data_IF_206582037398
#
_entry.id   IF_206582037398
#
_cell.length_a   1.000
_cell.length_b   1.000
_cell.length_c   1.000
_cell.angle_alpha   90.00
_cell.angle_beta   90.00
_cell.angle_gamma   90.00
#
_symmetry.space_group_name_H-M   'P 1'
#
loop_
_entity.id
_entity.type
_entity.pdbx_description
1 polymer ?
#
# COMPACT_ATOMS: atom_id res chain seq x y z
N UNK A 1 -10.91 -22.20 27.20
CA UNK A 1 -10.26 -23.05 26.25
C UNK A 1 -9.45 -22.71 24.88
N UNK A 2 -9.12 -22.47 24.74
CA UNK A 2 -8.05 -21.15 23.86
C UNK A 2 -6.19 -21.42 23.68
N UNK A 3 -6.04 -22.57 23.53
CA UNK A 3 -4.83 -22.79 23.91
C UNK A 3 -4.24 -24.20 23.23
N UNK A 4 -5.12 -24.84 21.94
CA UNK A 4 -4.97 -26.22 21.64
C UNK A 4 -4.34 -25.93 19.81
N UNK A 5 -5.38 -24.95 18.95
CA UNK A 5 -5.42 -24.85 17.83
C UNK A 5 -3.83 -24.59 17.36
N UNK A 6 -2.97 -24.40 17.39
CA UNK A 6 -1.70 -23.77 16.77
C UNK A 6 -0.68 -24.78 16.38
N UNK A 7 -0.94 -26.37 16.76
CA UNK A 7 -0.40 -27.03 16.85
C UNK A 7 0.15 -28.48 15.68
N UNK A 8 -1.56 -28.20 14.91
CA UNK A 8 -2.06 -28.85 13.91
C UNK A 8 -1.96 -28.61 12.84
N UNK A 9 -1.53 -27.52 12.49
CA UNK A 9 -1.32 -27.15 10.39
C UNK A 9 0.09 -27.92 10.15
N UNK A 10 -0.14 -28.89 9.40
CA UNK A 10 1.29 -29.48 8.62
C UNK A 10 1.64 -28.56 7.03
N UNK A 11 3.12 -27.68 7.95
CA UNK A 11 3.63 -27.27 7.06
C UNK A 11 3.62 -27.99 5.36
N UNK A 12 2.92 -27.45 4.75
CA UNK A 12 3.25 -28.31 3.21
C UNK A 12 2.77 -27.25 2.04
N UNK A 13 3.93 -27.03 1.60
CA UNK A 13 3.52 -26.01 0.59
C UNK A 13 3.07 -26.30 -0.41
N UNK A 14 2.60 -25.30 -0.90
CA UNK A 14 1.97 -25.11 -2.53
C UNK A 14 0.13 -24.86 -2.74
N UNK A 15 0.38 -23.91 -3.91
CA UNK A 15 -0.14 -23.89 -5.34
C UNK A 15 -2.07 -23.64 -4.82
N UNK A 16 -1.88 -22.58 -5.25
CA UNK A 16 -3.65 -21.89 -5.78
C UNK A 16 -3.52 -20.95 -6.52
N UNK A 17 -3.78 -20.81 -7.76
CA UNK A 17 -3.95 -19.58 -8.82
C UNK A 17 -4.60 -18.64 -8.36
N UNK A 18 -4.36 -17.96 -7.74
CA UNK A 18 -6.06 -16.77 -8.00
C UNK A 18 -5.42 -15.84 -8.85
N UNK A 19 -6.12 -15.76 -10.14
CA UNK A 19 -6.48 -14.52 -10.92
C UNK A 19 -7.63 -13.98 -10.67
N UNK A 20 -7.68 -12.48 -10.04
CA UNK A 20 -8.65 -12.15 -9.15
C UNK A 20 -8.30 -11.30 -7.87
N UNK A 21 -7.16 -11.95 -7.37
CA UNK A 21 -6.80 -11.47 -5.85
C UNK A 21 -5.48 -10.31 -5.70
N UNK A 22 -5.95 -9.25 -5.62
CA UNK A 22 -4.73 -8.54 -5.49
C UNK A 22 -3.68 -8.35 -4.35
N UNK A 23 -2.53 -9.28 -4.90
CA UNK A 23 -1.58 -9.43 -3.91
C UNK A 23 -1.09 -8.56 -3.08
N UNK A 24 -1.12 -8.80 -1.45
CA UNK A 24 0.05 -7.34 -0.82
C UNK A 24 1.29 -7.47 -1.33
N UNK A 25 1.88 -5.89 -1.12
CA UNK A 25 3.28 -6.19 -1.00
C UNK A 25 4.50 -6.76 -0.60
N UNK A 26 3.87 -7.31 0.51
CA UNK A 26 4.59 -8.44 1.62
C UNK A 26 4.54 -9.72 0.44
N UNK A 27 3.13 -10.22 0.51
CA UNK A 27 2.88 -11.42 -0.55
C UNK A 27 3.86 -11.34 -1.87
N UNK A 28 3.69 -10.23 -2.25
CA UNK A 28 4.67 -10.12 -3.37
C UNK A 28 6.16 -10.56 -3.20
N UNK A 29 6.45 -9.76 -2.59
CA UNK A 29 7.98 -10.12 -1.67
C UNK A 29 8.34 -11.03 -1.54
N UNK A 30 7.25 -12.11 -0.44
CA UNK A 30 7.59 -13.58 -0.22
C UNK A 30 7.64 -14.68 -1.61
N UNK A 31 6.47 -14.15 -2.24
CA UNK A 31 6.57 -15.17 -3.72
C UNK A 31 7.84 -15.13 -4.59
N UNK A 32 8.51 -13.58 -4.38
CA UNK A 32 9.94 -13.98 -4.89
C UNK A 32 11.16 -13.95 -4.42
N UNK A 33 10.98 -14.78 -2.90
CA UNK A 33 12.12 -15.05 -1.82
C UNK A 33 12.63 -13.95 -1.57
N UNK A 34 12.09 -12.67 -1.48
CA UNK A 34 13.05 -11.22 -1.74
C UNK A 34 13.29 -11.15 0.16
N UNK A 35 12.34 -11.47 0.91
CA UNK A 35 12.64 -11.43 2.77
C UNK A 35 13.79 -12.35 2.68
N UNK A 36 14.08 -13.38 2.11
CA UNK A 36 15.45 -14.02 2.67
C UNK A 36 16.64 -13.87 1.72
N UNK A 37 16.28 -12.42 1.09
CA UNK A 37 17.52 -11.73 0.21
C UNK A 37 18.05 -10.55 0.66
N UNK A 38 17.40 -9.51 1.19
CA UNK A 38 17.17 -8.60 1.25
C UNK A 38 18.42 -8.50 2.67
N UNK A 39 19.39 -7.86 2.91
CA UNK A 39 20.85 -7.13 3.33
C UNK A 39 20.41 -5.86 3.58
N UNK A 40 20.85 -5.48 4.88
CA UNK A 40 20.89 -3.96 5.46
C UNK A 40 22.08 -4.21 5.83
N UNK A 41 22.87 -3.10 4.92
CA UNK A 41 24.11 -2.60 5.14
C UNK A 41 24.66 -0.81 5.68
N UNK A 42 25.89 -0.96 6.78
CA UNK A 42 25.84 0.29 6.64
C UNK A 42 27.87 0.88 6.35
N UNK A 43 27.81 2.00 6.12
CA UNK A 43 29.32 2.55 5.64
C UNK A 43 30.20 2.56 6.79
N UNK A 44 31.27 1.84 6.99
CA UNK A 44 32.31 1.72 7.92
C UNK A 44 32.85 3.28 7.63
N UNK A 45 34.22 3.54 8.52
CA UNK A 45 34.52 4.71 8.44
C UNK A 45 35.77 4.37 7.30
N UNK A 46 35.60 5.27 6.19
CA UNK A 46 36.45 4.88 5.14
C UNK A 46 36.27 4.14 3.77
N UNK A 47 34.83 4.01 3.76
CA UNK A 47 34.31 3.26 2.82
C UNK A 47 34.44 4.25 1.68
N UNK A 48 34.89 3.38 0.38
CA UNK A 48 35.40 4.07 -0.80
C UNK A 48 33.83 4.52 -1.38
N UNK A 49 32.47 4.06 -1.06
CA UNK A 49 31.77 4.20 -1.74
C UNK A 49 30.96 5.83 -1.44
N UNK A 50 30.79 6.13 -0.63
CA UNK A 50 30.96 7.77 0.11
C UNK A 50 31.25 8.53 -1.05
N UNK A 51 30.44 9.48 -1.22
CA UNK A 51 30.24 10.63 -1.87
C UNK A 51 30.00 10.16 -3.71
N UNK A 52 29.91 8.72 -3.62
CA UNK A 52 29.69 8.07 -4.68
C UNK A 52 28.26 8.17 -4.91
N UNK A 53 27.17 8.27 -6.00
CA UNK A 53 26.07 8.20 -6.63
C UNK A 53 26.00 6.42 -7.23
N UNK A 54 24.72 5.70 -6.43
CA UNK A 54 24.32 4.47 -6.72
C UNK A 54 24.48 4.25 -8.18
N UNK A 55 24.58 5.19 -9.41
CA UNK A 55 25.03 4.77 -10.56
C UNK A 55 26.65 4.52 -11.04
N UNK A 56 27.29 4.95 -10.36
CA UNK A 56 28.87 5.21 -10.34
C UNK A 56 29.46 3.87 -9.09
N UNK A 57 28.84 3.84 -8.24
CA UNK A 57 29.10 2.65 -7.98
C UNK A 57 28.79 1.07 -8.16
N UNK A 58 28.00 1.10 -9.34
CA UNK A 58 27.80 -0.02 -10.10
C UNK A 58 27.47 -1.48 -9.20
N UNK A 59 26.91 -1.73 -8.38
CA UNK A 59 26.74 -2.25 -7.00
C UNK A 59 25.98 -3.71 -7.87
N UNK A 60 25.05 -3.73 -9.13
CA UNK A 60 24.23 -4.08 -9.83
C UNK A 60 25.46 -5.21 -10.63
N UNK A 61 26.20 -4.49 -11.39
CA UNK A 61 27.15 -4.64 -12.16
C UNK A 61 27.90 -5.66 -11.67
N UNK A 62 28.78 -5.27 -10.59
CA UNK A 62 30.11 -5.32 -10.01
C UNK A 62 30.14 -6.25 -9.33
N UNK A 63 28.79 -6.59 -8.30
CA UNK A 63 28.78 -7.52 -7.57
C UNK A 63 27.20 -8.41 -7.81
N UNK A 64 26.70 -7.88 -8.69
CA UNK A 64 25.03 -8.63 -8.56
C UNK A 64 23.88 -8.51 -7.40
N UNK A 65 24.52 -7.49 -6.87
CA UNK A 65 23.35 -6.84 -6.09
C UNK A 65 22.24 -5.44 -6.28
N UNK A 66 21.64 -5.81 -6.03
CA UNK A 66 20.03 -4.25 -6.30
C UNK A 66 20.02 -4.07 -5.07
N UNK A 67 20.15 -2.27 -5.63
CA UNK A 67 19.99 -1.56 -4.60
C UNK A 67 18.74 -1.22 -4.45
N UNK A 68 17.94 -1.44 -3.34
CA UNK A 68 16.41 -1.27 -3.14
C UNK A 68 16.26 0.29 -2.95
N UNK A 69 16.97 0.44 -1.69
CA UNK A 69 16.57 1.73 -0.38
C UNK A 69 17.97 1.86 0.34
N UNK A 70 17.69 3.36 0.86
CA UNK A 70 18.73 4.06 1.40
C UNK A 70 17.95 4.32 2.68
N UNK A 71 18.57 3.65 4.05
CA UNK A 71 17.76 4.73 5.03
C UNK A 71 18.45 6.08 5.69
N UNK A 72 17.77 7.05 5.66
CA UNK A 72 18.44 7.99 6.96
C UNK A 72 17.63 7.72 8.16
N UNK A 73 18.91 7.86 9.16
CA UNK A 73 18.23 8.20 10.65
C UNK A 73 18.34 9.26 10.74
N UNK A 74 17.37 10.01 10.41
CA UNK A 74 16.49 11.49 10.82
C UNK A 74 16.18 11.18 12.47
N UNK A 75 16.43 12.17 13.36
CA UNK A 75 15.49 12.34 14.53
C UNK A 75 15.02 11.03 15.42
N UNK A 76 15.15 10.05 15.37
CA UNK A 76 14.87 8.66 16.39
C UNK A 76 14.08 7.75 15.03
N UNK A 77 13.78 8.16 14.26
CA UNK A 77 13.18 7.10 12.76
C UNK A 77 13.67 7.05 11.59
N UNK A 78 14.07 6.24 11.42
CA UNK A 78 14.82 5.63 10.06
C UNK A 78 13.54 5.76 8.82
N UNK A 79 13.91 6.65 8.19
CA UNK A 79 13.04 7.31 7.14
C UNK A 79 14.15 6.35 5.24
N UNK A 80 13.23 5.59 4.64
CA UNK A 80 13.67 4.95 3.50
C UNK A 80 13.62 5.46 2.43
N UNK A 81 14.20 6.21 1.75
CA UNK A 81 13.74 6.32 0.28
C UNK A 81 14.29 5.85 -0.47
N UNK A 82 13.45 5.27 -1.69
CA UNK A 82 14.10 4.92 -3.00
C UNK A 82 15.33 4.92 -3.77
N UNK A 83 16.52 4.51 -3.84
CA UNK A 83 17.29 4.60 -4.36
C UNK A 83 17.49 5.31 -5.74
N UNK A 84 17.82 6.33 -6.24
CA UNK A 84 17.64 7.01 -6.98
C UNK A 84 18.83 6.65 -7.95
N UNK A 85 19.46 6.62 -9.26
CA UNK A 85 20.51 6.99 -9.83
C UNK A 85 21.33 7.90 -9.97
N UNK A 86 21.35 9.00 -9.30
CA UNK A 86 21.89 10.34 -8.82
C UNK A 86 22.00 9.95 -7.49
N UNK A 87 21.46 9.70 -6.30
CA UNK A 87 21.48 9.72 -5.05
C UNK A 87 22.96 9.54 -4.40
N UNK A 88 23.42 9.84 -3.81
CA UNK A 88 25.05 9.97 -3.01
C UNK A 88 24.49 9.32 -1.94
N UNK A 89 25.69 8.30 -1.62
CA UNK A 89 25.86 8.08 -0.11
C UNK A 89 26.76 8.56 1.15
N UNK A 90 26.32 8.68 1.85
CA UNK A 90 26.60 9.57 3.23
C UNK A 90 27.10 8.48 4.16
N UNK A 91 27.86 8.81 5.09
CA UNK A 91 28.39 8.17 5.86
C UNK A 91 27.60 7.53 7.35
N UNK A 92 26.33 8.44 7.51
CA UNK A 92 24.87 7.85 8.15
C UNK A 92 24.06 6.86 7.51
N UNK A 93 23.87 6.62 6.12
CA UNK A 93 23.29 5.64 5.48
C UNK A 93 23.42 4.79 5.65
N UNK A 94 22.09 3.82 5.99
CA UNK A 94 22.04 2.78 5.77
C UNK A 94 21.26 2.06 4.09
N UNK A 95 22.49 1.15 3.95
CA UNK A 95 22.46 0.70 2.08
C UNK A 95 21.27 -0.71 2.59
N UNK A 96 19.92 -0.56 1.79
CA UNK A 96 19.06 -1.77 1.50
C UNK A 96 19.34 -2.59 -0.13
N UNK A 97 20.53 -3.84 0.00
CA UNK A 97 19.98 -4.70 -1.07
C UNK A 97 19.42 -5.86 -0.93
N UNK A 98 19.22 -6.34 -1.89
CA UNK A 98 18.99 -7.37 -2.15
C UNK A 98 19.58 -8.80 -3.15
N UNK A 99 20.25 -9.59 -2.83
CA UNK A 99 20.92 -10.64 -3.44
C UNK A 99 21.36 -11.48 -2.91
N UNK A 100 22.55 -12.16 -3.42
CA UNK A 100 23.17 -13.52 -2.71
C UNK A 100 23.82 -12.96 -1.49
N UNK A 101 23.93 -13.84 -0.31
CA UNK A 101 24.37 -13.80 0.23
C UNK A 101 26.17 -13.69 0.40
N UNK A 102 26.73 -14.33 -0.42
CA UNK A 102 28.37 -14.21 -1.00
C UNK A 102 28.31 -13.42 -1.53
N UNK A 103 27.52 -12.80 -2.43
CA UNK A 103 27.81 -11.49 -3.00
C UNK A 103 28.18 -10.55 -1.91
N UNK A 104 27.27 -10.05 -1.02
CA UNK A 104 26.84 -9.22 0.33
C UNK A 104 28.07 -9.21 0.52
N UNK A 105 28.86 -10.81 1.60
CA UNK A 105 29.68 -10.83 1.94
C UNK A 105 31.24 -10.00 0.69
N UNK A 106 31.37 -10.43 -0.21
CA UNK A 106 32.29 -9.96 -1.05
C UNK A 106 32.23 -8.47 -0.98
N UNK A 107 30.85 -7.68 -1.20
CA UNK A 107 30.84 -6.15 -1.34
C UNK A 107 31.46 -5.71 0.60
N UNK A 108 31.06 -6.13 0.70
CA UNK A 108 31.39 -5.59 2.62
C UNK A 108 33.11 -5.93 3.08
N UNK A 109 33.60 -6.54 2.46
CA UNK A 109 34.98 -6.83 2.28
C UNK A 109 35.94 -6.03 1.53
N UNK A 110 35.18 -5.51 0.46
CA UNK A 110 35.89 -4.99 -0.68
C UNK A 110 35.40 -3.20 -0.43
N UNK A 111 34.04 -2.94 -0.16
CA UNK A 111 34.05 -1.53 -0.09
C UNK A 111 34.08 -1.31 1.75
N UNK A 112 34.30 -1.93 2.57
CA UNK A 112 34.22 -1.62 4.01
C UNK A 112 32.64 -1.08 4.18
N UNK A 113 31.74 -2.55 4.61
CA UNK A 113 30.85 -2.05 4.97
C UNK A 113 30.28 -3.51 5.60
N UNK A 114 29.62 -3.09 6.66
CA UNK A 114 29.23 -4.14 7.93
C UNK A 114 27.62 -4.34 7.78
N UNK A 115 27.62 -5.77 8.15
CA UNK A 115 25.84 -6.05 7.93
C UNK A 115 25.46 -5.71 9.21
N UNK A 116 24.34 -4.98 9.11
CA UNK A 116 23.03 -4.75 10.49
C UNK A 116 22.08 -5.68 10.18
N UNK A 117 21.33 -6.16 11.42
CA UNK A 117 20.23 -6.66 11.27
C UNK A 117 19.38 -5.89 11.24
N UNK A 118 18.24 -6.42 10.30
CA UNK A 118 16.73 -6.30 9.77
C UNK A 118 16.15 -6.51 10.68
N UNK A 119 15.39 -5.28 11.93
CA UNK A 119 14.37 -5.65 12.26
C UNK A 119 12.62 -5.72 11.54
N UNK A 120 11.89 -6.79 11.45
CA UNK A 120 10.50 -6.83 11.04
C UNK A 120 9.75 -5.46 10.50
N UNK A 121 9.97 -4.50 11.43
CA UNK A 121 9.32 -2.91 11.32
C UNK A 121 9.84 -2.74 10.38
N UNK A 122 11.19 -2.73 10.03
CA UNK A 122 12.01 -1.29 8.77
C UNK A 122 11.94 -2.18 7.60
N UNK A 123 11.62 -3.90 7.81
CA UNK A 123 11.67 -4.18 6.34
C UNK A 123 10.21 -4.01 5.72
N UNK A 124 8.80 -3.72 6.94
CA UNK A 124 7.81 -3.15 6.52
C UNK A 124 7.62 -2.12 5.73
N UNK A 125 8.42 -0.92 6.74
CA UNK A 125 8.77 0.51 5.98
C UNK A 125 9.43 0.69 4.84
N UNK A 126 10.12 -0.31 4.73
CA UNK A 126 10.86 0.02 2.94
C UNK A 126 9.75 -0.72 2.25
N UNK A 127 9.37 -1.71 2.75
CA UNK A 127 8.12 -2.21 1.69
C UNK A 127 6.85 -1.19 1.37
N UNK A 128 6.62 -0.40 2.66
CA UNK A 128 5.61 1.07 2.24
C UNK A 128 6.24 1.68 1.43
N UNK A 129 7.42 2.08 1.81
CA UNK A 129 8.22 3.62 0.94
C UNK A 129 8.10 2.60 -0.64
N UNK A 130 8.43 1.82 -0.34
CA UNK A 130 9.26 1.52 -2.21
C UNK A 130 7.83 0.68 -2.83
N UNK A 131 7.39 1.04 -4.04
CA UNK A 131 6.80 0.02 -4.35
C UNK A 131 7.28 -0.85 -5.14
N UNK A 132 6.47 -1.71 -5.40
CA UNK A 132 6.88 -3.13 -6.11
C UNK A 132 5.68 -3.63 -6.69
N UNK A 133 5.86 -3.86 -8.38
CA UNK A 133 4.76 -4.12 -8.98
C UNK A 133 5.55 -5.11 -9.89
N UNK A 134 4.71 -6.34 -10.46
CA UNK A 134 5.11 -7.13 -10.99
C UNK A 134 4.59 -6.51 -12.70
N UNK A 135 5.22 -6.78 -13.18
CA UNK A 135 5.24 -6.38 -14.83
C UNK A 135 5.47 -7.52 -15.79
N UNK A 136 4.61 -7.89 -16.99
CA UNK A 136 4.54 -8.58 -18.17
C UNK A 136 5.17 -8.26 -19.41
N UNK A 137 6.17 -8.62 -19.68
CA UNK A 137 6.82 -8.20 -21.22
C UNK A 137 5.66 -8.72 -22.43
N UNK A 138 4.87 -7.29 -22.78
CA UNK A 138 3.91 -8.27 -24.03
C UNK A 138 4.52 -8.53 -25.11
N UNK A 139 3.97 -9.35 -26.49
CA UNK A 139 5.17 -9.98 -27.19
C UNK A 139 5.70 -8.68 -28.42
N UNK A 140 5.40 -7.39 -27.78
CA UNK A 140 5.76 -6.27 -29.01
C UNK A 140 6.34 -5.33 -28.26
N UNK A 141 7.12 -5.54 -26.85
CA UNK A 141 8.01 -5.00 -26.56
C UNK A 141 9.43 -5.13 -26.95
N UNK A 142 9.78 -3.95 -27.44
CA UNK A 142 11.36 -3.51 -27.89
C UNK A 142 12.36 -4.50 -26.77
N UNK A 143 12.35 -4.32 -25.25
CA UNK A 143 12.91 -5.40 -24.16
C UNK A 143 13.15 -7.06 -24.92
N UNK A 144 12.81 -7.60 -25.54
CA UNK A 144 12.65 -8.70 -25.94
C UNK A 144 13.95 -9.02 -26.31
N UNK A 145 14.50 -10.40 -26.18
CA UNK A 145 15.98 -10.17 -26.67
C UNK A 145 17.27 -9.91 -26.32
N UNK A 146 16.88 -8.64 -25.39
CA UNK A 146 17.99 -7.31 -24.75
C UNK A 146 18.31 -8.52 -23.12
N UNK A 147 19.22 -8.24 -23.25
CA UNK A 147 19.74 -8.54 -20.93
C UNK A 147 19.42 -7.21 -20.54
N UNK A 148 19.03 -7.15 -19.16
CA UNK A 148 18.34 -6.60 -18.23
C UNK A 148 19.81 -5.07 -18.68
N UNK A 149 21.19 -5.72 -18.56
CA UNK A 149 22.39 -5.18 -18.55
C UNK A 149 22.27 -4.05 -19.86
N UNK A 150 21.68 -4.50 -20.76
CA UNK A 150 21.15 -3.79 -21.93
C UNK A 150 20.23 -2.49 -21.95
N UNK A 151 19.24 -3.39 -21.34
CA UNK A 151 18.20 -2.68 -20.84
C UNK A 151 18.28 -1.21 -20.45
N UNK A 152 18.99 -1.00 -19.62
CA UNK A 152 19.39 -0.03 -18.90
C UNK A 152 18.29 0.15 -18.13
N UNK A 153 17.40 -0.57 -17.66
CA UNK A 153 15.91 -0.24 -16.56
C UNK A 153 16.23 1.06 -15.37
N UNK A 154 17.14 0.56 -14.95
CA UNK A 154 17.59 1.52 -13.43
C UNK A 154 17.72 3.13 -14.12
N UNK A 155 18.12 3.21 -15.26
CA UNK A 155 18.91 4.37 -15.88
C UNK A 155 17.69 5.23 -16.71
N UNK A 156 16.96 4.35 -17.32
CA UNK A 156 15.75 4.78 -18.47
C UNK A 156 14.44 5.19 -17.94
N UNK A 157 14.08 4.27 -16.51
CA UNK A 157 12.92 4.01 -16.11
C UNK A 157 13.22 4.42 -14.42
N UNK A 158 14.27 4.89 -13.97
CA UNK A 158 14.44 4.97 -12.27
C UNK A 158 14.08 3.70 -11.53
N UNK A 159 13.86 2.60 -11.66
CA UNK A 159 13.33 1.69 -11.01
C UNK A 159 14.46 0.53 -11.47
N UNK A 160 14.25 -0.67 -10.26
CA UNK A 160 15.32 -1.79 -10.27
C UNK A 160 14.41 -3.15 -10.23
N UNK A 161 15.08 -3.93 -11.24
CA UNK A 161 14.47 -5.19 -11.25
C UNK A 161 14.94 -6.45 -10.92
N UNK A 162 13.54 -6.66 -9.10
CA UNK A 162 14.78 -7.26 -8.09
C UNK A 162 14.43 -9.12 -8.60
N UNK A 163 13.63 -9.56 -9.79
CA UNK A 163 13.31 -10.62 -9.93
C UNK A 163 12.62 -11.11 -11.47
N UNK A 164 13.20 -11.76 -11.53
CA UNK A 164 12.42 -12.35 -13.58
C UNK A 164 11.75 -13.48 -13.24
N UNK A 165 10.97 -13.85 -13.82
CA UNK A 165 10.00 -15.36 -13.35
C UNK A 165 9.55 -15.51 -14.96
N UNK A 166 10.04 -16.67 -15.15
CA UNK A 166 9.97 -17.58 -16.27
C UNK A 166 8.63 -18.58 -16.04
N UNK A 167 7.66 -18.66 -16.51
CA UNK A 167 6.59 -19.97 -16.70
C UNK A 167 6.10 -20.31 -15.17
N UNK A 168 6.21 -19.33 -14.20
CA UNK A 168 5.92 -19.06 -13.05
C UNK A 168 6.43 -19.57 -12.14
N UNK A 169 8.21 -19.79 -12.73
CA UNK A 169 8.97 -19.95 -11.97
C UNK A 169 10.05 -18.88 -11.75
N UNK A 170 10.67 -18.76 -10.63
CA UNK A 170 11.62 -17.60 -10.52
C UNK A 170 13.32 -17.99 -11.22
N UNK A 171 13.69 -16.73 -11.83
CA UNK A 171 14.58 -17.82 -12.42
C UNK A 171 15.68 -17.29 -11.39
N UNK A 172 16.75 -18.22 -11.24
CA UNK A 172 17.60 -18.29 -10.49
C UNK A 172 18.96 -17.76 -10.49
N UNK A 173 19.77 -17.14 -9.67
CA UNK A 173 21.36 -16.80 -10.68
C UNK A 173 20.71 -15.37 -10.57
N UNK A 174 22.06 -14.36 -11.46
CA UNK A 174 22.45 -13.64 -12.25
C UNK A 174 21.85 -12.89 -13.07
N UNK A 175 20.59 -12.52 -12.93
CA UNK A 175 19.50 -11.94 -13.60
C UNK A 175 20.11 -10.69 -14.55
N UNK A 176 21.25 -10.47 -14.73
CA UNK A 176 21.72 -9.16 -15.37
C UNK A 176 21.92 -9.36 -16.91
N UNK A 177 22.47 -11.46 -16.86
CA UNK A 177 23.18 -11.61 -18.21
C UNK A 177 21.91 -12.16 -19.25
N UNK A 178 20.94 -12.69 -18.18
CA UNK A 178 19.83 -13.13 -18.52
C UNK A 178 19.12 -12.05 -19.91
N UNK A 179 18.43 -12.66 -20.61
CA UNK A 179 17.88 -12.58 -21.90
C UNK A 179 16.51 -12.07 -21.68
N UNK A 180 15.96 -11.02 -22.28
CA UNK A 180 14.68 -10.91 -21.33
C UNK A 180 13.57 -12.07 -23.13
N UNK A 181 12.43 -12.49 -22.45
CA UNK A 181 12.12 -13.21 -23.16
C UNK A 181 10.11 -12.44 -22.88
N UNK A 182 9.44 -13.39 -24.08
CA UNK A 182 8.04 -12.91 -24.37
C UNK A 182 7.24 -14.11 -22.96
N UNK A 183 6.50 -12.92 -22.80
CA UNK A 183 5.66 -13.86 -20.81
C UNK A 183 6.69 -13.54 -19.93
N UNK A 184 7.76 -13.20 -19.87
CA UNK A 184 7.96 -13.03 -18.86
C UNK A 184 7.52 -12.07 -17.89
N UNK A 185 8.04 -12.55 -16.10
CA UNK A 185 7.20 -11.64 -15.77
C UNK A 185 8.24 -11.00 -14.44
N UNK A 186 8.65 -9.58 -14.23
CA UNK A 186 9.21 -8.87 -13.94
C UNK A 186 9.11 -8.66 -12.63
N UNK A 187 9.33 -8.66 -12.02
CA UNK A 187 9.42 -7.75 -10.22
C UNK A 187 10.28 -6.41 -10.44
N UNK A 188 9.58 -5.82 -10.10
CA UNK A 188 10.16 -4.17 -10.33
C UNK A 188 9.76 -3.55 -8.91
N UNK A 189 10.88 -2.86 -7.97
CA UNK A 189 10.65 -1.79 -7.19
C UNK A 189 11.14 -0.32 -7.29
N UNK A 190 10.95 0.32 -6.72
CA UNK A 190 10.80 1.76 -6.72
C UNK A 190 10.89 2.52 -6.37
N UNK A 191 10.70 4.11 -6.50
CA UNK A 191 9.58 5.25 -6.25
C UNK A 191 7.91 5.21 -6.88
N UNK A 192 6.97 5.41 -6.02
CA UNK A 192 6.28 5.16 -6.48
C UNK A 192 6.01 6.02 -8.03
N UNK A 193 6.24 7.51 -7.79
CA UNK A 193 6.04 8.29 -8.82
C UNK A 193 6.89 7.85 -10.16
N UNK A 194 8.01 6.96 -10.48
CA UNK A 194 8.41 6.06 -11.41
C UNK A 194 7.51 5.11 -11.85
N UNK A 195 7.13 4.27 -10.82
CA UNK A 195 6.07 2.98 -11.09
C UNK A 195 4.56 3.51 -12.11
N UNK A 196 4.11 5.01 -11.60
CA UNK A 196 3.37 5.35 -12.04
C UNK A 196 3.68 6.14 -13.11
N UNK A 197 4.64 6.27 -13.66
CA UNK A 197 5.08 7.05 -15.33
C UNK A 197 5.20 5.40 -16.49
N UNK A 198 5.36 4.32 -15.87
CA UNK A 198 5.94 3.11 -16.49
C UNK A 198 4.26 2.69 -16.47
N UNK A 199 2.97 2.61 -15.96
CA UNK A 199 1.78 2.67 -16.66
C UNK A 199 1.34 3.41 -17.73
N UNK A 200 2.15 4.44 -17.40
CA UNK A 200 1.59 5.37 -18.80
C UNK A 200 2.23 4.69 -20.14
N UNK A 201 3.16 4.22 -19.98
CA UNK A 201 3.90 3.55 -21.22
C UNK A 201 3.20 1.73 -21.70
N UNK A 202 1.73 1.81 -21.54
CA UNK A 202 1.36 0.72 -22.45
C UNK A 202 1.91 -0.07 -23.65
N UNK A 203 2.54 0.11 -24.15
CA UNK A 203 3.03 -0.35 -25.46
C UNK A 203 4.71 -1.38 -24.93
N UNK A 204 5.25 -0.97 -23.66
CA UNK A 204 6.13 -2.29 -23.15
C UNK A 204 5.91 -2.93 -22.13
N UNK A 205 4.69 -2.77 -20.83
CA UNK A 205 4.62 -3.53 -20.09
C UNK A 205 3.19 -3.41 -19.47
N UNK A 206 2.48 -5.13 -19.50
CA UNK A 206 1.47 -5.39 -18.73
C UNK A 206 1.53 -5.02 -17.65
N UNK A 207 0.70 -3.85 -16.71
CA UNK A 207 1.00 -4.30 -15.21
C UNK A 207 -0.20 -5.21 -15.07
N UNK A 208 0.25 -6.43 -14.13
CA UNK A 208 -0.28 -7.11 -13.67
C UNK A 208 -0.82 -7.24 -12.58
N UNK A 209 -0.28 -6.84 -11.60
CA UNK A 209 -0.53 -6.44 -10.12
C UNK A 209 -0.04 -5.58 -9.06
N UNK A 210 -1.42 -4.14 -9.42
CA UNK A 210 -0.84 -2.71 -8.29
C UNK A 210 -1.27 -3.92 -7.30
N UNK A 211 -0.31 -3.47 -5.65
CA UNK A 211 -0.79 -3.36 -5.13
C UNK A 211 -1.90 -2.50 -4.64
N UNK A 212 -2.51 -3.10 -3.80
CA UNK A 212 -3.76 -2.32 -2.88
C UNK A 212 -3.73 -1.14 -2.71
N UNK A 213 -2.36 -1.30 -1.96
CA UNK A 213 -2.09 0.04 -1.23
C UNK A 213 -1.42 1.43 -2.32
N UNK A 214 -1.25 1.15 -3.72
CA UNK A 214 -1.40 2.40 -4.67
C UNK A 214 -2.32 3.23 -4.93
N UNK A 215 -3.50 2.86 -4.15
CA UNK A 215 -5.46 3.79 -4.08
C UNK A 215 -4.73 4.44 -2.63
N UNK A 216 -3.92 4.19 -1.87
CA UNK A 216 -4.53 5.01 -0.53
C UNK A 216 -3.10 5.94 -0.43
N UNK A 217 -1.97 5.53 -0.63
CA UNK A 217 -0.73 6.67 -0.74
C UNK A 217 -0.71 7.60 -1.50
N UNK A 218 -0.72 7.56 -2.79
CA UNK A 218 -0.17 8.82 -3.44
C UNK A 218 -0.17 10.23 -3.41
N UNK A 219 -1.67 10.28 -2.90
CA UNK A 219 -1.71 12.28 -2.78
C UNK A 219 -1.28 12.69 -1.24
N UNK A 220 -1.57 12.16 -0.27
CA UNK A 220 -1.48 12.39 0.86
C UNK A 220 -0.81 13.24 2.06
N UNK A 221 0.56 13.11 1.31
CA UNK A 221 1.83 14.12 2.26
C UNK A 221 1.78 15.45 2.45
N UNK A 222 1.00 16.14 0.86
CA UNK A 222 1.46 17.74 0.89
C UNK A 222 -0.04 18.32 1.61
N UNK A 223 -1.10 17.43 1.41
CA UNK A 223 -2.59 17.37 1.32
C UNK A 223 -2.79 17.58 2.60
N UNK A 224 -2.61 16.59 3.36
CA UNK A 224 -3.04 15.86 5.50
C UNK A 224 -2.85 17.10 5.74
N UNK A 225 -2.31 18.46 6.04
CA UNK A 225 -2.79 19.31 6.29
C UNK A 225 -4.10 20.09 6.00
N UNK A 226 -4.66 20.24 5.05
CA UNK A 226 -5.72 20.92 4.59
C UNK A 226 -7.02 19.89 4.61
N UNK A 227 -6.98 18.71 4.75
CA UNK A 227 -8.10 18.06 4.86
C UNK A 227 -8.24 17.68 6.28
N UNK A 228 -7.71 17.85 7.24
CA UNK A 228 -7.31 18.11 8.42
C UNK A 228 -8.20 19.11 9.42
N UNK A 229 -7.57 20.54 8.32
CA UNK A 229 -8.28 21.80 8.45
C UNK A 229 -9.75 21.62 8.11
N UNK A 230 -10.06 21.39 7.08
CA UNK A 230 -11.65 21.35 6.78
C UNK A 230 -12.08 20.11 7.76
N UNK A 231 -12.10 18.07 8.22
CA UNK A 231 -12.59 18.24 8.92
C UNK A 231 -13.04 18.87 10.22
N UNK A 232 -11.60 19.41 10.68
CA UNK A 232 -12.08 20.07 11.94
C UNK A 232 -12.86 21.16 11.92
N UNK A 233 -12.93 22.22 10.77
CA UNK A 233 -13.91 23.06 10.55
C UNK A 233 -15.18 22.59 10.75
N UNK A 234 -15.29 21.44 9.70
CA UNK A 234 -16.34 20.90 9.71
C UNK A 234 -17.37 20.09 10.84
N UNK A 235 -16.76 19.64 11.48
CA UNK A 235 -17.04 19.18 13.06
C UNK A 235 -17.10 20.71 13.97
N UNK A 236 -16.29 21.51 13.81
CA UNK A 236 -17.00 22.48 14.31
C UNK A 236 -18.38 23.26 13.93
N UNK A 237 -18.18 23.82 13.18
CA UNK A 237 -19.85 23.73 12.74
C UNK A 237 -20.67 23.18 12.84
N UNK A 238 -20.68 21.47 12.78
CA UNK A 238 -21.56 20.83 13.90
C UNK A 238 -21.72 20.94 14.76
N UNK A 239 -20.79 21.44 16.01
CA UNK A 239 -21.07 21.04 17.03
C UNK A 239 -21.18 22.57 17.62
N UNK A 240 -21.29 23.71 16.87
CA UNK A 240 -21.30 24.75 17.38
C UNK A 240 -23.03 24.65 17.26
N UNK A 241 -23.63 24.67 15.77
CA UNK A 241 -25.07 24.29 15.08
C UNK A 241 -25.20 25.79 14.20
N UNK A 242 -24.07 26.48 13.68
CA UNK A 242 -23.85 27.73 12.64
C UNK A 242 -24.25 27.45 11.70
N UNK A 243 -24.35 26.06 11.13
CA UNK A 243 -25.26 25.72 9.72
C UNK A 243 -25.85 24.44 9.98
N UNK A 244 -27.23 24.04 8.90
CA UNK A 244 -27.55 23.02 9.08
C UNK A 244 -26.27 22.01 8.69
N UNK A 245 -26.41 20.72 9.79
CA UNK A 245 -25.62 19.47 9.42
C UNK A 245 -25.39 19.13 8.18
N UNK A 246 -26.41 19.38 7.16
CA UNK A 246 -26.32 18.67 5.52
C UNK A 246 -25.36 19.89 5.20
N UNK A 247 -26.03 21.25 5.17
CA UNK A 247 -25.01 22.47 4.67
C UNK A 247 -23.29 22.19 5.06
N UNK A 248 -23.18 21.57 6.29
CA UNK A 248 -21.48 22.08 6.87
C UNK A 248 -21.00 20.11 6.03
N UNK A 249 -21.82 19.29 5.78
CA UNK A 249 -21.04 18.16 5.27
C UNK A 249 -21.04 18.73 3.63
N UNK A 250 -21.88 19.27 2.94
CA UNK A 250 -22.42 20.14 1.73
C UNK A 250 -20.63 21.02 1.88
N UNK A 251 -20.59 21.69 2.34
CA UNK A 251 -19.51 22.91 2.33
C UNK A 251 -18.20 22.05 2.42
N UNK A 252 -18.46 21.23 3.42
CA UNK A 252 -17.13 20.17 3.77
C UNK A 252 -16.23 19.48 2.04
N UNK A 253 -17.67 18.68 1.93
CA UNK A 253 -17.39 18.16 0.60
C UNK A 253 -16.68 18.84 -0.43
N UNK A 254 -17.29 19.96 -0.81
CA UNK A 254 -16.55 21.03 -1.62
C UNK A 254 -15.50 21.78 -1.75
N UNK A 255 -15.32 22.14 -0.47
CA UNK A 255 -13.47 22.28 -0.09
C UNK A 255 -12.94 21.16 -0.26
N UNK A 256 -13.14 19.64 -0.09
CA UNK A 256 -12.01 18.97 -0.41
C UNK A 256 -12.01 18.26 -1.53
N UNK A 257 -13.19 18.68 -2.32
CA UNK A 257 -13.09 18.85 -4.39
C UNK A 257 -11.74 20.26 -4.10
N UNK A 258 -12.08 21.17 -4.05
CA UNK A 258 -11.87 22.51 -4.42
C UNK A 258 -9.80 22.51 -4.01
N UNK A 259 -10.11 21.95 -2.76
CA UNK A 259 -8.22 21.64 -2.51
C UNK A 259 -7.91 20.35 -2.96
N UNK A 260 -8.25 19.89 -4.10
CA UNK A 260 -8.35 18.63 -4.45
C UNK A 260 -7.29 17.27 -3.65
N UNK A 261 -7.64 17.35 -2.41
CA UNK A 261 -7.51 16.43 -1.57
C UNK A 261 -7.97 14.99 -1.92
N UNK A 262 -9.37 14.99 -3.10
CA UNK A 262 -9.56 13.86 -3.47
C UNK A 262 -9.72 13.84 -4.92
N UNK A 263 -9.88 12.99 -5.65
CA UNK A 263 -9.98 12.82 -7.19
C UNK A 263 -11.40 12.45 -7.32
N UNK A 264 -12.11 12.69 -8.31
CA UNK A 264 -13.84 12.83 -8.30
C UNK A 264 -14.11 11.30 -8.31
N UNK A 265 -13.44 10.44 -9.25
CA UNK A 265 -12.93 9.13 -9.34
C UNK A 265 -13.15 8.05 -8.24
N UNK A 266 -12.10 8.64 -7.27
CA UNK A 266 -12.00 7.87 -5.88
C UNK A 266 -12.88 8.32 -4.94
N UNK A 267 -13.53 9.39 -5.10
CA UNK A 267 -14.89 9.36 -4.69
C UNK A 267 -15.86 8.71 -4.83
N UNK A 268 -16.26 8.72 -5.71
CA UNK A 268 -17.85 7.74 -5.91
C UNK A 268 -17.52 6.40 -5.47
N UNK A 269 -16.15 5.96 -5.70
CA UNK A 269 -15.64 4.42 -5.80
C UNK A 269 -15.58 3.84 -4.11
N UNK A 270 -15.11 5.27 -3.37
CA UNK A 270 -15.52 5.20 -2.24
C UNK A 270 -16.97 4.69 -1.20
N UNK A 271 -17.77 5.46 -2.22
CA UNK A 271 -19.28 5.23 -1.61
C UNK A 271 -19.93 3.83 -2.08
N UNK A 272 -20.39 3.08 -0.86
CA UNK A 272 -21.40 2.33 -0.41
C UNK A 272 -22.15 2.13 -1.05
N UNK A 273 -22.87 2.24 -1.73
CA UNK A 273 -23.84 2.01 -2.81
C UNK A 273 -25.07 1.31 -2.24
N UNK A 274 -25.02 -0.01 -1.75
CA UNK A 274 -25.75 -0.98 -0.76
C UNK A 274 -26.17 0.15 0.11
N UNK A 275 -25.69 0.27 1.47
CA UNK A 275 -25.65 1.54 2.13
C UNK A 275 -26.83 2.38 1.79
N UNK A 276 -26.11 3.39 1.25
CA UNK A 276 -27.34 4.26 0.53
C UNK A 276 -28.78 4.27 0.05
N UNK A 277 -28.50 3.13 -0.50
CA UNK A 277 -29.80 2.69 -0.96
C UNK A 277 -30.96 1.97 0.37
N UNK A 278 -30.07 1.57 1.47
CA UNK A 278 -31.15 0.48 2.39
C UNK A 278 -31.48 2.15 3.58
N UNK A 279 -30.83 2.76 3.48
CA UNK A 279 -30.97 3.82 4.12
C UNK A 279 -32.37 4.81 3.36
N UNK A 280 -31.73 5.46 2.14
CA UNK A 280 -32.89 5.77 1.78
C UNK A 280 -34.32 5.35 1.44
N UNK A 281 -34.14 3.94 1.47
CA UNK A 281 -35.50 2.81 1.70
C UNK A 281 -36.21 2.81 2.56
N UNK A 282 -35.79 2.94 3.53
CA UNK A 282 -36.07 3.19 5.11
C UNK A 282 -37.24 4.27 5.31
N UNK A 283 -36.90 5.37 4.34
CA UNK A 283 -37.57 6.73 4.98
C UNK A 283 -38.80 6.09 4.51
N UNK A 284 -39.20 5.92 3.29
CA UNK A 284 -40.51 5.65 2.69
C UNK A 284 -41.66 4.55 3.63
N UNK A 285 -40.61 3.78 3.63
CA UNK A 285 -41.25 2.63 4.45
C UNK A 285 -41.55 3.15 6.29
N UNK A 286 -40.72 3.71 6.29
CA UNK A 286 -41.00 4.19 8.00
C UNK A 286 -42.49 5.14 7.51
N UNK A 287 -42.32 6.35 6.65
CA UNK A 287 -43.67 7.21 6.48
C UNK A 287 -44.67 6.54 5.98
N UNK A 288 -44.66 5.43 5.19
CA UNK A 288 -45.52 4.89 4.90
C UNK A 288 -46.05 3.88 6.34
N UNK A 289 -45.25 3.48 7.16
CA UNK A 289 -45.78 2.93 9.00
C UNK A 289 -46.87 3.76 9.01
N UNK A 290 -46.09 5.12 9.42
CA UNK A 290 -47.10 6.30 9.65
C UNK A 290 -47.92 6.98 9.58
N UNK A 291 -48.25 6.64 7.76
CA UNK A 291 -49.33 6.77 7.32
C UNK A 291 -50.62 5.47 7.46
N UNK A 292 -50.30 4.60 7.66
CA UNK A 292 -50.87 3.39 7.44
C UNK A 292 -51.53 3.12 9.32
N UNK A 293 -51.36 4.14 10.44
CA UNK A 293 -51.56 3.81 11.53
C UNK A 293 -50.78 3.04 12.31
N UNK A 294 -49.53 2.19 11.36
CA UNK A 294 -49.28 1.10 12.43
C UNK A 294 -48.61 1.66 13.95
N UNK A 295 -47.79 2.50 13.43
CA UNK A 295 -46.98 3.78 14.67
C UNK A 295 -47.60 3.86 15.60
N UNK A 296 -49.68 4.47 15.48
CA UNK A 296 -50.45 4.75 16.52
C UNK A 296 -50.49 3.42 17.20
N UNK A 297 -50.68 2.30 15.97
CA UNK A 297 -51.70 1.10 16.94
C UNK A 297 -50.47 0.40 18.02
N UNK A 298 -49.15 0.61 17.52
CA UNK A 298 -47.83 0.21 18.42
C UNK A 298 -47.91 1.17 19.88
N UNK A 299 -47.78 2.87 19.39
CA UNK A 299 -47.75 3.50 20.63
C UNK A 299 -48.96 3.45 21.71
N UNK A 300 -50.14 3.18 21.22
CA UNK A 300 -51.08 3.32 22.38
C UNK A 300 -51.22 2.25 22.61
N UNK A 301 -50.82 0.89 21.87
CA UNK A 301 -50.73 -0.66 22.74
C UNK A 301 -49.79 -0.78 23.93
N UNK A 302 -48.77 0.44 23.71
CA UNK A 302 -47.29 0.63 25.00
C UNK A 302 -47.77 1.39 25.81
N UNK A 303 -48.73 2.35 25.45
CA UNK A 303 -49.09 3.42 26.40
C UNK A 303 -50.33 2.47 27.62
N UNK A 304 -50.86 1.81 26.76
CA UNK A 304 -52.14 1.43 27.70
C UNK A 304 -51.23 0.02 28.18
N UNK A 305 -50.00 -0.52 28.52
CA UNK A 305 -49.58 -1.88 29.22
C UNK A 305 -49.21 -0.88 29.81
N UNK A 306 -47.94 -0.41 29.86
CA UNK A 306 -46.53 0.28 30.66
C UNK A 306 -46.82 1.90 30.95
N UNK A 307 -47.92 2.79 30.34
CA UNK A 307 -48.32 3.70 30.66
C UNK A 307 -48.86 3.82 32.37
N UNK A 308 -49.29 3.22 33.06
CA UNK A 308 -49.95 3.00 34.30
C UNK A 308 -48.34 4.01 35.25
N UNK A 309 -47.48 3.05 34.66
CA UNK A 309 -45.86 2.93 35.32
C UNK A 309 -44.94 4.19 35.61
N UNK A 310 -45.48 5.00 34.80
CA UNK A 310 -44.91 6.69 35.11
C UNK A 310 -44.16 6.49 33.30
N UNK A 311 -43.60 7.88 32.97
CA UNK A 311 -42.70 8.13 32.17
C UNK A 311 -41.71 7.43 31.43
N UNK A 312 -41.20 7.50 33.19
CA UNK A 312 -39.15 6.87 32.86
C UNK A 312 -39.32 5.20 32.58
N UNK A 313 -40.38 4.44 32.87
CA UNK A 313 -40.18 3.05 33.08
C UNK A 313 -40.96 2.98 30.83
N UNK A 314 -42.15 3.51 30.96
CA UNK A 314 -42.07 3.42 29.32
C UNK A 314 -41.16 4.13 28.33
N UNK A 315 -40.27 5.00 28.59
CA UNK A 315 -39.21 5.42 27.76
C UNK A 315 -38.02 4.21 27.92
N UNK A 316 -37.82 3.21 28.86
CA UNK A 316 -36.93 1.87 29.23
C UNK A 316 -37.62 0.65 28.39
N UNK A 317 -39.38 0.83 28.51
CA UNK A 317 -40.21 0.00 27.42
C UNK A 317 -39.77 0.00 26.25
N UNK A 318 -39.67 1.61 25.29
CA UNK A 318 -39.90 2.03 24.39
C UNK A 318 -38.42 1.38 23.67
N UNK A 319 -37.18 1.47 24.36
CA UNK A 319 -35.73 1.35 24.20
C UNK A 319 -35.40 -0.32 23.96
N UNK A 320 -36.18 -1.36 25.26
CA UNK A 320 -35.84 -2.50 24.96
C UNK A 320 -36.19 -2.81 23.84
N UNK A 321 -37.64 -2.73 23.27
CA UNK A 321 -38.37 -2.93 22.34
C UNK A 321 -37.45 -2.93 20.94
N UNK A 322 -36.98 -1.29 20.59
CA UNK A 322 -35.93 -0.95 20.01
C UNK A 322 -34.75 -1.70 20.08
N UNK A 323 -34.17 -2.08 21.19
CA UNK A 323 -32.96 -3.08 21.23
C UNK A 323 -33.22 -4.54 20.62
N UNK A 324 -34.25 -5.13 20.87
CA UNK A 324 -34.54 -6.43 20.22
C UNK A 324 -35.22 -6.45 18.94
N UNK A 325 -35.55 -5.37 18.08
CA UNK A 325 -35.53 -5.51 16.47
C UNK A 325 -34.48 -4.91 15.91
#
# INVERSE_FOLDING_TARGET
>A
MWAIGSRLLPASPLKTGTAGRRQTLLELAESYNLMGQLHRLRFDPGSPLIGQTVSHAQLRTRYGLTVVGIGQSERSTEVVSPALANTEFHHADALYVVGQDAAVAHLCATERLSRLLIQESQQRSLVQELGMVEVMLPPDSELIGQTLRQAAFRTHHGLSVLGIRRNRQPLPGNLIEEKLAFGDTLLIAGAWKQISLLQGEQKHFLVLNLPAELSDIAPAYRQAPFALAILLAMVALMAFGIVSNVAAVLLAALAMGLFRCLRMEDAYRSINWPSLVVIAGMLPLAKALEQTGGVTLISDGLVAGLGGFGPLVLLAGVFLLAALV
#
